data_IF_664509180832
#
_entry.id   IF_664509180832
#
_cell.length_a   1.000
_cell.length_b   1.000
_cell.length_c   1.000
_cell.angle_alpha   90.00
_cell.angle_beta   90.00
_cell.angle_gamma   90.00
#
_symmetry.space_group_name_H-M   'P 1'
#
loop_
_entity.id
_entity.type
_entity.pdbx_description
1 polymer ?
#
# COMPACT_ATOMS: atom_id res chain seq x y z
N UNK A 1 -67.48 25.32 -15.40
CA UNK A 1 -66.33 26.35 -15.63
C UNK A 1 -65.45 26.53 -13.91
N UNK A 2 -64.52 25.96 -13.82
CA UNK A 2 -63.95 26.93 -12.69
C UNK A 2 -64.04 25.87 -11.20
N UNK A 3 -62.53 25.25 -10.45
CA UNK A 3 -61.58 25.55 -10.59
C UNK A 3 -60.90 24.13 -9.69
N UNK A 4 -60.16 23.32 -10.24
CA UNK A 4 -59.09 22.55 -9.37
C UNK A 4 -58.30 23.38 -8.77
N UNK A 5 -57.97 23.82 -7.53
CA UNK A 5 -56.56 24.09 -6.90
C UNK A 5 -55.59 23.02 -6.59
N UNK A 6 -54.84 23.10 -7.68
CA UNK A 6 -53.38 22.37 -7.45
C UNK A 6 -52.80 23.25 -6.91
N UNK A 7 -52.35 22.34 -5.69
CA UNK A 7 -51.22 23.10 -4.52
C UNK A 7 -49.55 22.46 -4.91
N UNK A 8 -49.07 23.85 -6.00
CA UNK A 8 -47.33 23.83 -5.90
C UNK A 8 -46.94 23.34 -4.88
N UNK A 9 -46.44 22.50 -4.51
CA UNK A 9 -45.09 22.37 -3.27
C UNK A 9 -43.85 22.64 -4.18
N UNK A 10 -43.80 24.20 -4.16
CA UNK A 10 -42.14 24.74 -4.27
C UNK A 10 -40.98 24.32 -2.92
N UNK A 11 -40.42 23.37 -3.40
CA UNK A 11 -39.50 23.27 -2.91
C UNK A 11 -38.46 24.14 -3.31
N UNK A 12 -37.74 25.10 -2.59
CA UNK A 12 -36.69 25.80 -2.41
C UNK A 12 -35.63 24.71 -1.81
N UNK A 13 -35.06 23.94 -2.71
CA UNK A 13 -33.68 23.99 -2.21
C UNK A 13 -32.18 24.98 -2.51
N UNK A 14 -32.31 25.67 -0.80
CA UNK A 14 -31.42 26.33 -0.68
C UNK A 14 -30.14 25.94 -0.88
N UNK A 15 -29.18 26.36 -1.84
CA UNK A 15 -27.97 25.82 -2.10
C UNK A 15 -27.63 27.31 -0.51
N UNK A 16 -27.11 26.14 0.47
CA UNK A 16 -26.00 26.90 1.59
C UNK A 16 -25.07 26.12 0.89
N UNK A 17 -24.48 26.69 0.25
CA UNK A 17 -23.05 27.30 0.38
C UNK A 17 -22.46 27.78 1.71
N UNK A 18 -22.51 27.09 2.70
CA UNK A 18 -21.40 27.86 3.67
C UNK A 18 -20.13 28.16 3.78
N UNK A 19 -19.67 29.52 3.34
CA UNK A 19 -18.59 29.81 3.32
C UNK A 19 -17.92 29.31 4.39
N UNK A 20 -17.00 28.75 4.22
CA UNK A 20 -15.87 27.95 5.19
C UNK A 20 -14.85 29.17 5.85
N UNK A 21 -16.17 29.31 7.12
CA UNK A 21 -15.22 30.53 7.77
C UNK A 21 -13.54 29.99 8.06
N UNK A 22 -12.94 30.62 7.95
CA UNK A 22 -11.38 30.67 8.49
C UNK A 22 -11.35 30.01 9.90
N UNK A 23 -10.81 28.59 9.59
CA UNK A 23 -10.77 27.97 10.84
C UNK A 23 -10.05 28.36 11.51
N UNK A 24 -10.45 29.25 13.17
CA UNK A 24 -9.80 29.46 14.24
C UNK A 24 -9.00 29.24 14.86
N UNK A 25 -8.63 27.57 14.77
CA UNK A 25 -7.54 26.74 15.46
C UNK A 25 -6.59 27.32 15.15
N UNK A 26 -5.68 26.89 15.32
CA UNK A 26 -4.17 27.31 15.77
C UNK A 26 -3.69 26.34 14.57
N UNK A 27 -2.79 26.63 13.75
CA UNK A 27 -2.12 25.57 12.53
C UNK A 27 -1.19 24.41 13.44
N UNK A 28 -1.85 23.17 13.71
CA UNK A 28 -0.87 22.54 13.93
C UNK A 28 0.16 21.53 12.97
N UNK A 29 1.49 21.58 12.91
CA UNK A 29 1.82 20.76 12.08
C UNK A 29 2.76 19.65 12.59
N UNK A 30 2.39 19.60 13.88
CA UNK A 30 2.74 17.83 14.40
C UNK A 30 1.65 17.36 15.55
N UNK A 31 1.55 16.65 15.45
CA UNK A 31 0.41 15.59 16.19
C UNK A 31 0.97 14.59 17.05
N UNK A 32 1.42 15.18 18.50
CA UNK A 32 2.34 14.02 19.34
C UNK A 32 1.20 13.12 19.34
N UNK A 33 1.38 12.10 18.86
CA UNK A 33 0.84 10.42 19.11
C UNK A 33 2.08 9.58 19.32
N UNK A 34 3.13 10.14 20.50
CA UNK A 34 4.76 9.31 20.48
C UNK A 34 4.47 9.09 22.14
N UNK A 35 3.50 9.27 22.69
CA UNK A 35 3.43 9.32 24.20
C UNK A 35 3.86 7.52 24.74
N UNK A 36 4.68 7.63 26.07
CA UNK A 36 5.19 6.51 26.30
C UNK A 36 4.25 5.45 26.93
N UNK A 37 3.88 4.41 25.34
CA UNK A 37 2.69 3.51 26.25
C UNK A 37 3.64 2.31 26.55
N UNK A 38 2.68 1.34 27.34
CA UNK A 38 3.18 0.05 26.87
C UNK A 38 3.24 -0.52 25.56
N UNK A 39 3.68 -1.70 25.03
CA UNK A 39 3.44 -2.36 24.15
C UNK A 39 2.06 -2.81 24.22
N UNK A 40 1.20 -2.98 23.02
CA UNK A 40 0.19 -3.48 22.40
C UNK A 40 0.41 -4.57 22.03
N UNK A 41 -0.56 -5.53 22.27
CA UNK A 41 -0.83 -6.90 21.55
C UNK A 41 -0.68 -6.44 20.18
N UNK A 42 0.06 -7.83 19.38
CA UNK A 42 0.42 -8.72 18.19
C UNK A 42 -0.79 -8.60 17.37
N UNK A 43 -1.15 -7.86 16.29
CA UNK A 43 -2.33 -8.26 15.94
C UNK A 43 -1.83 -9.33 13.87
N UNK A 44 -2.27 -10.47 13.95
CA UNK A 44 -2.48 -10.95 12.68
C UNK A 44 -4.00 -10.83 11.71
N UNK A 45 -3.71 -10.37 10.71
CA UNK A 45 -4.43 -10.23 9.61
C UNK A 45 -4.21 -12.36 8.91
N UNK A 46 -5.46 -12.77 8.75
CA UNK A 46 -5.48 -14.26 7.72
C UNK A 46 -5.63 -13.93 5.81
N UNK A 47 -5.35 -13.88 5.02
CA UNK A 47 -5.43 -13.82 3.81
C UNK A 47 -7.07 -13.65 3.49
N UNK A 48 -7.49 -15.33 3.92
CA UNK A 48 -8.50 -16.14 4.03
C UNK A 48 -9.96 -15.06 4.49
N UNK A 49 -9.54 -14.81 5.82
CA UNK A 49 -10.44 -14.02 7.21
C UNK A 49 -10.70 -12.13 6.33
N UNK A 50 -9.63 -11.85 5.96
CA UNK A 50 -9.69 -9.93 5.93
C UNK A 50 -10.71 -10.30 4.06
N UNK A 51 -10.47 -10.82 3.30
CA UNK A 51 -11.37 -11.49 2.08
C UNK A 51 -12.27 -11.26 2.66
N UNK A 52 -13.11 -12.25 3.49
CA UNK A 52 -14.09 -12.94 3.79
C UNK A 52 -15.49 -11.52 4.87
N UNK A 53 -14.67 -11.17 5.44
CA UNK A 53 -14.74 -10.11 6.49
C UNK A 53 -15.22 -9.21 5.53
N UNK A 54 -14.36 -8.85 5.08
CA UNK A 54 -14.93 -7.19 3.89
C UNK A 54 -15.87 -7.58 2.95
N UNK A 55 -15.60 -9.00 2.05
CA UNK A 55 -16.55 -8.76 1.11
C UNK A 55 -17.98 -9.30 1.46
N UNK A 56 -18.52 -10.36 2.70
CA UNK A 56 -19.77 -10.93 2.75
C UNK A 56 -20.86 -10.63 4.04
N UNK A 57 -19.64 -10.02 5.24
CA UNK A 57 -20.43 -9.95 6.69
C UNK A 57 -20.88 -8.65 6.69
N UNK A 58 -19.71 -7.66 6.33
CA UNK A 58 -20.18 -6.39 6.96
C UNK A 58 -20.96 -5.41 5.85
N UNK A 59 -20.71 -5.83 4.23
CA UNK A 59 -21.73 -4.94 3.14
C UNK A 59 -23.26 -5.19 3.88
N UNK A 60 -24.05 -6.56 3.87
CA UNK A 60 -25.01 -7.58 4.25
C UNK A 60 -25.54 -6.56 5.93
N UNK A 61 -24.93 -6.28 7.11
CA UNK A 61 -24.90 -5.55 8.13
C UNK A 61 -25.68 -4.22 7.49
N UNK A 62 -24.40 -3.32 6.76
CA UNK A 62 -24.52 -2.09 6.11
C UNK A 62 -25.68 -1.65 5.53
N UNK A 63 -26.29 -2.62 4.70
CA UNK A 63 -27.07 -2.25 3.35
C UNK A 63 -28.49 -1.96 4.18
N UNK A 64 -28.33 -2.31 5.41
CA UNK A 64 -29.14 -1.54 7.07
C UNK A 64 -29.16 -0.48 7.43
N UNK A 65 -27.87 0.10 7.41
CA UNK A 65 -27.34 1.39 7.78
C UNK A 65 -26.88 2.49 7.28
N UNK A 66 -27.83 3.76 7.25
CA UNK A 66 -27.28 4.52 6.73
C UNK A 66 -25.84 5.42 7.24
N UNK A 67 -24.82 4.71 6.57
CA UNK A 67 -23.51 5.44 7.19
C UNK A 67 -23.76 7.42 6.02
N UNK A 68 -23.83 8.01 7.80
CA UNK A 68 -23.70 9.55 7.47
C UNK A 68 -22.48 10.53 6.96
N UNK A 69 -22.46 11.34 6.18
CA UNK A 69 -21.22 11.63 5.17
C UNK A 69 -19.99 12.28 6.62
N UNK A 70 -19.27 11.86 6.81
CA UNK A 70 -18.22 12.20 8.19
C UNK A 70 -16.81 13.31 7.34
N UNK A 71 -16.73 14.32 7.84
CA UNK A 71 -15.41 14.62 7.23
C UNK A 71 -14.08 13.81 7.45
N UNK A 72 -12.70 14.00 7.32
CA UNK A 72 -11.30 13.58 8.06
C UNK A 72 -11.38 14.39 8.90
N UNK A 73 -10.87 13.92 9.94
CA UNK A 73 -11.12 14.89 11.89
C UNK A 73 -9.67 15.00 11.72
N UNK A 74 -8.52 14.35 11.35
CA UNK A 74 -6.81 14.55 11.74
C UNK A 74 -6.52 15.57 11.06
N UNK A 75 -7.06 17.15 10.65
CA UNK A 75 -6.68 17.87 9.97
C UNK A 75 -6.15 19.32 10.83
N UNK A 76 -5.40 19.88 10.12
CA UNK A 76 -5.24 21.21 11.42
C UNK A 76 -5.85 22.56 10.06
N UNK A 77 -6.03 23.50 10.64
CA UNK A 77 -6.62 25.15 9.73
C UNK A 77 -6.60 25.40 8.48
N UNK A 78 -5.70 24.77 7.77
CA UNK A 78 -5.01 24.50 6.70
C UNK A 78 -5.54 23.36 5.54
N UNK A 79 -6.46 22.76 6.55
CA UNK A 79 -6.26 21.15 5.97
C UNK A 79 -5.78 20.06 5.35
N UNK A 80 -3.79 20.65 5.97
CA UNK A 80 -3.14 19.96 5.94
C UNK A 80 -2.84 18.59 7.09
N UNK A 81 -2.51 17.37 6.69
CA UNK A 81 -2.28 16.53 7.95
C UNK A 81 -1.05 17.04 8.70
N UNK A 82 -1.32 17.17 9.69
CA UNK A 82 0.27 17.37 10.36
C UNK A 82 1.27 15.99 10.91
N UNK A 83 2.39 15.99 11.07
CA UNK A 83 3.19 14.86 10.73
C UNK A 83 3.04 14.31 12.08
N UNK A 84 2.98 12.88 12.10
CA UNK A 84 2.80 11.95 13.63
C UNK A 84 3.69 10.75 13.39
N UNK A 85 3.42 9.37 14.25
CA UNK A 85 3.88 7.86 14.11
C UNK A 85 3.32 7.41 12.73
N UNK A 86 2.31 8.08 12.13
CA UNK A 86 1.09 7.85 10.83
C UNK A 86 1.90 8.07 9.47
N UNK A 87 2.24 9.57 9.76
CA UNK A 87 2.82 10.30 8.03
C UNK A 87 3.51 11.23 8.95
N UNK A 88 4.54 11.74 7.30
CA UNK A 88 5.49 12.72 7.80
C UNK A 88 4.91 14.05 6.65
N UNK A 89 4.33 14.84 6.23
CA UNK A 89 3.55 15.37 4.94
C UNK A 89 5.09 16.25 4.51
N UNK A 90 5.61 15.44 4.01
CA UNK A 90 7.28 15.68 3.32
C UNK A 90 6.97 16.41 1.85
N UNK A 91 6.88 15.73 0.83
CA UNK A 91 6.33 16.71 -0.58
C UNK A 91 5.35 17.81 -0.26
N UNK A 92 4.04 17.08 0.19
CA UNK A 92 3.00 18.07 0.85
C UNK A 92 3.59 19.57 1.21
N UNK A 93 4.53 19.65 2.01
CA UNK A 93 5.17 20.76 3.04
C UNK A 93 6.18 21.16 2.68
N UNK A 94 7.09 20.10 2.45
CA UNK A 94 8.71 20.78 2.04
C UNK A 94 8.98 20.62 0.46
N UNK A 95 9.86 21.23 0.12
CA UNK A 95 10.99 21.06 -1.03
C UNK A 95 11.74 19.95 -0.57
N UNK A 96 12.18 18.55 -1.30
CA UNK A 96 12.99 17.75 -0.82
C UNK A 96 14.20 17.80 -2.06
N UNK A 97 15.04 17.43 -1.73
CA UNK A 97 16.74 17.55 -2.75
C UNK A 97 15.98 16.08 -3.22
N UNK A 98 16.23 15.72 -5.16
CA UNK A 98 16.05 14.69 -5.52
C UNK A 98 17.03 13.57 -5.04
N UNK A 99 18.03 13.74 -4.53
CA UNK A 99 19.17 12.52 -4.19
C UNK A 99 18.59 12.31 -2.46
N UNK A 100 17.96 12.79 -1.77
CA UNK A 100 17.06 12.97 -0.44
C UNK A 100 15.70 11.56 -1.04
N UNK A 101 15.28 12.17 -2.00
CA UNK A 101 13.83 11.37 -2.53
C UNK A 101 14.81 9.71 -3.11
N UNK A 102 15.56 9.88 -4.06
CA UNK A 102 15.36 8.28 -4.45
C UNK A 102 16.48 7.64 -3.26
N UNK A 103 16.92 8.22 -2.33
CA UNK A 103 17.33 7.74 -1.31
C UNK A 103 16.17 7.10 -0.44
N UNK A 104 15.40 7.49 -0.29
CA UNK A 104 13.91 6.97 0.04
C UNK A 104 13.87 6.88 1.47
N UNK A 105 14.06 5.96 2.38
CA UNK A 105 14.05 5.55 3.97
C UNK A 105 14.88 4.94 3.93
N UNK A 106 16.20 5.04 3.15
CA UNK A 106 17.29 4.07 3.36
C UNK A 106 18.83 5.17 3.99
N UNK A 107 18.98 4.31 5.10
CA UNK A 107 20.77 5.01 5.65
C UNK A 107 21.28 5.44 4.25
N UNK A 108 22.32 6.65 5.14
CA UNK A 108 22.99 6.40 3.86
C UNK A 108 24.34 5.48 4.13
N UNK A 109 24.71 5.13 2.42
CA UNK A 109 25.66 4.33 2.40
C UNK A 109 25.32 2.89 2.24
N UNK A 110 23.69 2.33 2.50
CA UNK A 110 22.75 1.56 2.28
C UNK A 110 23.11 0.78 0.65
N UNK A 111 23.93 -0.55 0.76
CA UNK A 111 23.92 -1.66 -0.69
C UNK A 111 24.97 -2.82 0.09
N UNK A 112 24.10 -3.39 -0.99
CA UNK A 112 24.44 -4.84 -0.99
C UNK A 112 25.39 -5.34 -1.81
N UNK A 113 25.70 -5.00 -2.58
CA UNK A 113 26.55 -4.92 -3.95
C UNK A 113 28.12 -5.51 -3.44
N UNK A 114 28.63 -6.45 -4.13
CA UNK A 114 29.71 -7.50 -3.85
C UNK A 114 29.22 -8.21 -2.86
N UNK A 115 28.49 -8.31 -1.61
CA UNK A 115 28.26 -8.56 -0.26
C UNK A 115 28.16 -10.55 -0.12
N UNK A 116 28.88 -10.37 0.70
CA UNK A 116 27.88 -12.15 1.04
C UNK A 116 26.71 -12.27 1.59
N UNK A 117 25.76 -12.49 1.23
CA UNK A 117 24.49 -12.78 1.43
C UNK A 117 23.98 -14.01 2.52
N UNK A 118 23.95 -13.96 3.60
CA UNK A 118 23.71 -15.48 4.74
C UNK A 118 21.99 -15.77 4.73
N UNK A 119 21.37 -16.68 3.43
CA UNK A 119 20.11 -16.93 3.73
C UNK A 119 19.92 -17.43 5.52
N UNK A 120 18.73 -16.45 6.38
CA UNK A 120 18.37 -17.24 7.32
C UNK A 120 17.31 -17.60 7.79
N UNK A 121 15.91 -18.10 6.70
CA UNK A 121 15.63 -18.40 6.16
C UNK A 121 14.36 -17.81 4.88
N UNK A 122 13.93 -19.08 4.84
CA UNK A 122 12.52 -19.27 3.17
C UNK A 122 11.60 -17.94 3.86
N UNK A 123 11.04 -17.27 2.59
CA UNK A 123 9.78 -16.22 2.91
C UNK A 123 8.28 -17.35 3.29
N UNK A 124 8.08 -16.91 4.36
CA UNK A 124 7.21 -17.22 4.79
C UNK A 124 5.62 -17.23 4.02
N UNK A 125 5.60 -16.19 3.71
CA UNK A 125 4.02 -15.50 2.94
C UNK A 125 4.12 -14.98 1.56
N UNK A 126 3.49 -14.63 0.43
CA UNK A 126 3.40 -14.04 -0.98
C UNK A 126 3.30 -14.94 -2.11
N UNK A 127 2.90 -14.29 -3.01
CA UNK A 127 3.39 -15.53 -4.23
C UNK A 127 4.79 -14.74 -4.98
N UNK A 128 5.50 -14.28 -4.16
CA UNK A 128 6.90 -14.01 -5.14
C UNK A 128 7.90 -15.32 -4.12
N UNK A 129 8.82 -15.83 -4.57
CA UNK A 129 10.02 -16.12 -3.89
C UNK A 129 10.63 -15.20 -3.17
N UNK A 130 11.80 -15.48 -2.34
CA UNK A 130 12.28 -14.92 -1.12
C UNK A 130 12.73 -15.23 0.08
N UNK A 131 13.88 -15.19 0.26
CA UNK A 131 14.51 -15.32 1.49
C UNK A 131 14.64 -14.02 2.29
N UNK A 132 14.90 -14.54 3.66
CA UNK A 132 15.44 -13.97 4.77
C UNK A 132 16.90 -13.54 5.25
N UNK A 133 17.90 -12.81 4.17
CA UNK A 133 18.90 -12.52 4.47
C UNK A 133 19.69 -11.80 5.64
N UNK A 134 21.04 -12.16 6.02
CA UNK A 134 21.90 -11.54 7.14
C UNK A 134 22.55 -10.59 6.04
N UNK A 135 23.02 -9.47 6.52
CA UNK A 135 24.43 -9.36 6.07
C UNK A 135 25.29 -9.33 6.81
N UNK A 136 26.53 -10.43 6.72
CA UNK A 136 27.46 -11.07 8.22
C UNK A 136 28.07 -9.69 8.48
N UNK A 137 28.19 -8.39 7.88
CA UNK A 137 29.47 -7.16 8.36
C UNK A 137 28.09 -6.61 8.87
N UNK A 138 27.37 -5.95 8.84
CA UNK A 138 26.24 -5.01 9.67
C UNK A 138 25.47 -6.01 10.32
N UNK A 139 25.06 -6.88 10.82
CA UNK A 139 24.13 -8.04 11.05
C UNK A 139 22.55 -7.45 10.56
N UNK A 140 22.78 -6.61 9.58
CA UNK A 140 21.49 -6.23 8.91
C UNK A 140 20.20 -7.31 8.50
N UNK A 141 19.17 -7.32 8.58
CA UNK A 141 18.39 -8.61 8.03
C UNK A 141 17.21 -7.92 6.97
N UNK A 142 17.62 -8.39 5.55
CA UNK A 142 16.91 -7.79 4.49
C UNK A 142 15.94 -9.27 4.24
N UNK A 143 15.10 -8.95 3.74
CA UNK A 143 13.93 -9.24 2.88
C UNK A 143 13.92 -9.59 1.31
N UNK A 144 14.57 -10.19 0.73
CA UNK A 144 15.02 -10.29 -0.92
C UNK A 144 13.56 -10.79 -1.64
N UNK A 145 13.20 -10.18 -2.31
CA UNK A 145 12.02 -10.92 -3.34
C UNK A 145 12.88 -10.81 -4.71
N UNK A 146 12.43 -12.05 -5.30
CA UNK A 146 12.44 -11.63 -6.75
C UNK A 146 11.30 -12.14 -7.61
N UNK A 147 11.52 -11.53 -9.15
CA UNK A 147 10.90 -11.61 -10.17
C UNK A 147 10.60 -12.67 -10.64
N UNK A 148 9.20 -13.28 -11.10
CA UNK A 148 9.51 -14.74 -11.78
C UNK A 148 9.38 -14.08 -13.27
N UNK A 149 9.36 -15.46 -13.81
CA UNK A 149 9.63 -15.16 -15.97
C UNK A 149 8.52 -14.45 -16.42
N UNK A 150 7.30 -14.29 -15.59
CA UNK A 150 6.17 -13.54 -16.05
C UNK A 150 5.85 -11.84 -16.24
N UNK A 151 6.43 -11.41 -15.65
CA UNK A 151 6.50 -9.92 -15.43
C UNK A 151 8.56 -9.56 -15.19
N UNK A 152 9.93 -9.69 -15.71
CA UNK A 152 10.61 -9.57 -15.44
C UNK A 152 11.20 -8.38 -15.00
N UNK A 153 11.87 -7.77 -14.17
CA UNK A 153 12.10 -6.64 -13.60
C UNK A 153 10.61 -6.03 -12.90
N UNK A 154 9.32 -6.05 -13.08
CA UNK A 154 8.57 -5.24 -13.12
C UNK A 154 8.56 -5.39 -11.46
N UNK A 155 8.52 -6.25 -10.67
CA UNK A 155 8.20 -6.29 -9.28
C UNK A 155 9.31 -6.03 -8.38
N UNK A 156 10.41 -6.21 -8.74
CA UNK A 156 11.24 -5.76 -7.94
C UNK A 156 11.46 -4.08 -8.17
N UNK A 157 11.68 -3.73 -9.50
CA UNK A 157 11.38 -2.15 -9.66
C UNK A 157 10.22 -1.47 -9.20
N UNK A 158 9.00 -2.13 -8.81
CA UNK A 158 7.84 -1.27 -8.34
C UNK A 158 7.84 -2.01 -6.77
N UNK A 159 8.51 -2.47 -6.26
CA UNK A 159 8.86 -2.59 -4.42
C UNK A 159 10.34 -1.40 -3.94
N UNK A 160 10.48 -1.09 -4.89
CA UNK A 160 12.10 -0.20 -4.72
C UNK A 160 11.09 1.15 -5.12
N UNK A 161 10.69 1.31 -6.14
CA UNK A 161 9.96 2.82 -6.45
C UNK A 161 8.67 3.35 -6.08
N UNK A 162 7.61 1.81 -5.24
CA UNK A 162 6.87 2.13 -4.08
C UNK A 162 7.18 2.43 -2.72
N UNK A 163 8.67 2.13 -2.18
CA UNK A 163 8.72 2.46 -1.42
C UNK A 163 9.05 3.75 -1.44
N UNK A 164 10.08 4.51 -2.10
CA UNK A 164 10.48 5.72 -2.62
C UNK A 164 9.41 6.59 -2.54
N UNK A 165 8.37 6.37 -3.43
CA UNK A 165 7.16 7.34 -3.49
C UNK A 165 6.11 7.21 -2.19
N UNK A 166 5.90 6.41 -1.79
CA UNK A 166 5.25 6.45 -0.70
C UNK A 166 5.60 7.00 0.37
N UNK A 167 6.77 6.70 0.54
CA UNK A 167 7.96 7.70 1.48
C UNK A 167 8.01 9.51 1.18
N UNK A 168 8.07 9.40 -0.19
CA UNK A 168 8.22 11.19 -0.22
C UNK A 168 6.91 11.38 -0.20
N UNK A 169 5.87 10.62 -0.59
CA UNK A 169 4.65 11.46 -0.28
C UNK A 169 4.01 12.02 1.44
N UNK A 170 4.47 10.66 2.09
CA UNK A 170 4.95 11.16 3.29
C UNK A 170 4.18 9.78 3.99
N UNK A 171 3.95 8.95 4.19
CA UNK A 171 3.79 7.49 4.46
C UNK A 171 5.20 7.28 4.91
N UNK A 172 5.58 6.38 6.07
CA UNK A 172 6.59 5.63 6.67
C UNK A 172 6.70 4.46 6.07
N UNK A 173 7.86 4.34 5.21
CA UNK A 173 7.78 2.98 3.76
C UNK A 173 9.38 2.41 4.46
N UNK A 174 9.37 0.85 4.26
CA UNK A 174 10.94 0.34 4.43
C UNK A 174 11.97 0.91 3.78
N UNK A 175 13.52 0.73 3.86
CA UNK A 175 13.86 1.27 2.56
C UNK A 175 14.53 -0.38 1.92
N UNK A 176 14.05 0.32 0.72
CA UNK A 176 14.00 -1.11 -0.53
C UNK A 176 14.96 -0.49 -1.66
N UNK A 177 16.09 -1.49 -1.83
CA UNK A 177 17.04 -1.43 -2.90
C UNK A 177 16.93 -2.32 -4.13
N UNK A 178 17.50 -2.14 -4.85
CA UNK A 178 17.63 -3.11 -5.66
C UNK A 178 19.50 -3.95 -5.81
N UNK A 179 19.46 -5.29 -5.32
CA UNK A 179 20.30 -6.22 -5.30
C UNK A 179 20.63 -6.99 -6.92
N UNK A 180 22.02 -7.15 -7.29
CA UNK A 180 22.29 -7.81 -8.12
C UNK A 180 23.44 -9.00 -7.90
N UNK A 181 23.02 -10.10 -7.84
CA UNK A 181 24.41 -10.88 -7.69
C UNK A 181 24.75 -12.02 -8.24
N UNK A 182 26.00 -12.64 -7.91
CA UNK A 182 25.96 -14.34 -8.57
C UNK A 182 25.66 -15.13 -7.53
N UNK A 183 24.94 -16.69 -8.44
CA UNK A 183 24.74 -17.59 -6.99
C UNK A 183 25.42 -17.73 -5.84
N UNK A 184 26.98 -17.96 -6.27
CA UNK A 184 27.86 -17.55 -5.51
C UNK A 184 28.08 -16.81 -3.37
N UNK A 185 27.28 -15.97 -3.94
CA UNK A 185 27.10 -14.74 -3.23
C UNK A 185 26.11 -15.24 -1.83
N UNK A 186 25.60 -15.68 -2.14
CA UNK A 186 24.49 -16.33 -1.60
C UNK A 186 24.80 -17.90 -1.12
N UNK A 187 24.94 -17.60 0.61
CA UNK A 187 24.83 -19.25 1.20
C UNK A 187 24.35 -18.99 2.59
N UNK A 188 23.79 -20.53 2.44
CA UNK A 188 22.92 -20.84 3.73
C UNK A 188 23.49 -20.49 5.33
N UNK A 189 22.82 -20.43 6.05
CA UNK A 189 23.17 -20.29 7.24
C UNK A 189 22.76 -21.95 8.01
N UNK A 190 23.80 -22.30 8.85
CA UNK A 190 24.05 -23.36 9.94
C UNK A 190 22.54 -23.76 10.51
N UNK A 191 21.86 -22.65 10.57
CA UNK A 191 20.43 -22.79 11.26
C UNK A 191 19.37 -22.57 10.92
N UNK A 192 19.71 -22.27 9.28
CA UNK A 192 18.48 -21.69 8.77
C UNK A 192 16.89 -22.79 8.77
N UNK A 193 16.29 -21.92 8.76
CA UNK A 193 14.51 -22.41 8.93
C UNK A 193 13.85 -21.93 7.82
N UNK A 194 12.70 -22.68 7.57
CA UNK A 194 11.44 -22.86 6.48
C UNK A 194 10.20 -23.13 7.32
N UNK A 195 9.01 -22.44 6.91
CA UNK A 195 7.60 -22.27 7.82
C UNK A 195 7.41 -22.60 6.67
N UNK A 196 5.98 -23.68 6.81
CA UNK A 196 5.44 -23.70 5.51
C UNK A 196 3.91 -23.57 5.56
N UNK A 197 2.96 -23.26 4.60
CA UNK A 197 1.68 -22.87 5.07
C UNK A 197 0.57 -23.76 6.43
N UNK A 198 1.02 -24.98 6.94
CA UNK A 198 0.35 -25.43 7.73
C UNK A 198 1.25 -25.09 8.87
N UNK A 199 2.15 -23.95 9.23
CA UNK A 199 2.47 -23.85 9.92
C UNK A 199 3.43 -24.77 11.05
N UNK A 200 4.13 -26.33 9.96
CA UNK A 200 5.04 -26.24 10.00
C UNK A 200 6.57 -26.32 9.74
N UNK A 201 7.80 -25.65 10.82
CA UNK A 201 8.77 -25.24 10.29
C UNK A 201 9.98 -26.46 10.64
N UNK A 202 10.63 -26.86 9.49
CA UNK A 202 11.80 -27.25 9.04
C UNK A 202 12.61 -26.86 8.87
N UNK A 203 14.35 -27.46 8.68
CA UNK A 203 15.36 -26.66 8.08
C UNK A 203 15.35 -26.34 6.85
N UNK A 204 15.45 -25.29 6.31
CA UNK A 204 16.09 -24.87 4.97
C UNK A 204 16.84 -25.50 4.42
N UNK A 205 17.37 -26.30 3.37
CA UNK A 205 18.53 -26.68 2.63
C UNK A 205 18.29 -26.31 1.56
N UNK A 206 19.79 -26.31 1.33
CA UNK A 206 20.41 -26.32 -0.29
C UNK A 206 19.88 -26.44 -1.53
N UNK A 207 19.00 -27.27 -1.21
CA UNK A 207 17.83 -27.70 -2.41
C UNK A 207 16.49 -26.79 -2.48
N UNK A 208 16.13 -26.47 -1.35
CA UNK A 208 15.22 -25.43 -1.30
C UNK A 208 15.72 -24.03 -1.44
N UNK A 209 17.12 -23.69 -0.97
CA UNK A 209 17.38 -22.32 -2.13
C UNK A 209 17.58 -22.95 -3.52
N UNK A 210 18.52 -23.66 -3.99
CA UNK A 210 18.37 -24.22 -5.32
C UNK A 210 16.85 -23.83 -6.08
N UNK A 211 15.96 -24.67 -5.16
CA UNK A 211 14.68 -24.55 -6.05
C UNK A 211 14.09 -22.83 -6.08
N UNK A 212 14.02 -22.50 -5.21
CA UNK A 212 13.18 -20.77 -5.01
C UNK A 212 13.90 -20.04 -5.96
N UNK A 213 15.82 -20.00 -6.10
CA UNK A 213 16.53 -19.33 -7.20
C UNK A 213 15.91 -20.28 -8.58
N UNK A 214 15.44 -20.74 -9.20
CA UNK A 214 15.11 -21.77 -10.12
C UNK A 214 14.35 -20.85 -10.56
N UNK A 215 13.13 -20.46 -9.74
CA UNK A 215 11.81 -19.99 -10.24
C UNK A 215 12.15 -18.46 -10.37
N UNK A 216 13.12 -17.97 -9.61
CA UNK A 216 13.76 -16.29 -9.93
C UNK A 216 14.02 -16.18 -11.49
N UNK A 217 13.58 -15.26 -11.93
CA UNK A 217 14.52 -14.75 -13.44
C UNK A 217 15.39 -14.33 -13.34
N UNK A 218 16.60 -14.26 -14.26
CA UNK A 218 17.64 -13.77 -14.25
C UNK A 218 18.27 -12.86 -15.38
N UNK A 219 18.89 -11.92 -15.04
CA UNK A 219 19.56 -10.92 -16.32
C UNK A 219 19.91 -11.84 -17.10
N UNK A 220 20.15 -11.00 -18.28
CA UNK A 220 20.98 -11.68 -19.59
C UNK A 220 21.80 -12.27 -19.67
N UNK A 221 22.97 -12.20 -18.44
CA UNK A 221 24.12 -12.27 -17.95
C UNK A 221 24.42 -13.34 -16.87
N UNK A 222 22.99 -13.91 -16.59
CA UNK A 222 22.44 -14.54 -15.47
C UNK A 222 22.97 -14.43 -14.09
N UNK A 223 23.22 -13.23 -14.06
CA UNK A 223 22.78 -12.82 -12.49
C UNK A 223 21.45 -12.83 -12.05
N UNK A 224 21.31 -12.90 -11.10
CA UNK A 224 19.91 -12.62 -10.05
C UNK A 224 19.55 -11.43 -9.66
N UNK A 225 18.78 -11.19 -9.47
CA UNK A 225 17.96 -9.61 -9.72
C UNK A 225 17.14 -10.11 -8.42
N UNK A 226 17.24 -8.99 -7.38
CA UNK A 226 16.51 -9.32 -6.08
C UNK A 226 15.82 -7.86 -5.83
N UNK A 227 14.54 -7.58 -5.22
CA UNK A 227 14.56 -6.19 -4.28
C UNK A 227 15.15 -6.44 -3.19
N UNK A 228 15.97 -6.22 -2.31
CA UNK A 228 16.09 -6.05 -1.04
C UNK A 228 15.89 -4.72 0.07
N UNK A 229 14.57 -5.65 1.05
CA UNK A 229 13.47 -4.95 1.70
C UNK A 229 14.43 -5.15 3.02
N UNK A 230 14.89 -3.76 3.65
CA UNK A 230 15.84 -3.57 4.86
C UNK A 230 14.62 -3.82 6.28
N UNK A 231 14.93 -4.68 7.09
CA UNK A 231 13.80 -4.96 8.35
C UNK A 231 13.22 -3.65 8.69
N UNK A 232 12.67 -3.28 9.26
CA UNK A 232 11.85 -2.16 9.72
C UNK A 232 12.36 -2.24 11.21
N UNK A 233 12.77 -0.83 11.75
CA UNK A 233 13.06 -0.40 12.94
C UNK A 233 12.12 -0.88 14.13
N UNK A 234 12.74 -1.55 15.43
CA UNK A 234 11.49 -1.60 16.34
C UNK A 234 10.90 -2.86 16.32
N UNK A 235 9.80 -3.39 17.34
CA UNK A 235 9.38 -4.71 17.42
C UNK A 235 8.42 -5.02 16.93
N UNK A 236 7.99 -5.71 16.01
CA UNK A 236 6.72 -5.85 15.07
C UNK A 236 5.46 -6.02 16.14
N UNK A 237 4.20 -5.17 16.08
CA UNK A 237 3.00 -5.46 16.27
C UNK A 237 1.97 -6.12 15.53
N UNK A 238 2.70 -6.40 14.19
CA UNK A 238 1.80 -7.24 13.05
C UNK A 238 1.47 -6.08 12.38
N UNK A 239 0.24 -5.87 10.96
CA UNK A 239 -0.11 -5.38 9.66
C UNK A 239 -1.09 -4.56 11.11
N UNK A 240 -1.80 -3.02 10.62
CA UNK A 240 -2.99 -2.53 11.17
C UNK A 240 -4.14 -2.20 10.35
N UNK A 241 -4.97 -2.00 10.94
CA UNK A 241 -6.02 -2.12 9.91
C UNK A 241 -6.79 -0.71 9.05
N UNK A 242 -7.90 -0.57 8.48
CA UNK A 242 -8.11 0.81 8.09
C UNK A 242 -9.43 1.40 8.52
N UNK A 243 -9.53 -0.16 9.48
CA UNK A 243 -11.05 0.83 10.16
C UNK A 243 -11.14 0.87 11.64
N UNK A 244 -11.42 1.57 12.28
CA UNK A 244 -11.43 1.29 14.01
C UNK A 244 -9.84 1.90 14.73
N UNK A 245 -10.01 1.47 15.34
CA UNK A 245 -8.60 1.83 16.60
C UNK A 245 -7.63 0.77 17.20
N UNK A 246 -6.81 1.16 17.36
CA UNK A 246 -5.94 -0.34 18.40
C UNK A 246 -6.53 0.25 19.53
N UNK A 247 -7.56 -0.73 20.22
CA UNK A 247 -8.06 -0.29 21.49
C UNK A 247 -6.99 -0.50 23.02
N UNK A 248 -5.78 -1.07 22.52
CA UNK A 248 -4.95 -1.66 23.87
C UNK A 248 -3.52 -0.40 23.26
N UNK A 249 -3.76 0.26 21.91
CA UNK A 249 -3.04 1.70 21.91
C UNK A 249 -3.50 3.09 22.98
N UNK A 250 -3.36 3.74 23.29
CA UNK A 250 -4.04 4.84 24.38
C UNK A 250 -3.37 6.17 23.54
N UNK A 251 -2.30 5.82 22.24
CA UNK A 251 -2.05 7.38 21.63
C UNK A 251 -3.02 6.77 20.14
N UNK A 252 -3.45 5.88 20.00
CA UNK A 252 -4.48 5.71 18.98
C UNK A 252 -5.86 6.05 19.55
N UNK A 253 -6.08 7.44 18.90
CA UNK A 253 -7.55 8.18 19.17
C UNK A 253 -8.59 8.39 17.84
N UNK A 254 -8.00 8.42 16.77
CA UNK A 254 -8.34 8.90 15.55
C UNK A 254 -8.77 7.45 14.75
N UNK A 255 -10.14 7.24 14.89
CA UNK A 255 -10.24 5.87 14.02
C UNK A 255 -10.05 6.12 12.18
N UNK A 256 -9.26 5.09 11.98
CA UNK A 256 -8.37 4.90 10.94
C UNK A 256 -9.36 5.27 9.58
N UNK A 257 -10.34 4.99 9.43
CA UNK A 257 -11.09 4.92 8.48
C UNK A 257 -11.50 6.77 8.30
N UNK A 258 -11.42 7.14 9.34
CA UNK A 258 -11.97 9.11 9.68
C UNK A 258 -9.99 9.80 9.67
N UNK A 259 -9.27 9.09 9.14
CA UNK A 259 -7.97 9.55 9.02
C UNK A 259 -7.44 10.04 7.75
N UNK A 260 -7.20 11.56 7.45
CA UNK A 260 -7.06 12.05 5.92
C UNK A 260 -6.11 11.33 4.77
N UNK A 261 -4.93 11.28 5.65
CA UNK A 261 -3.46 10.26 4.75
C UNK A 261 -4.51 9.07 4.39
N UNK A 262 -5.29 8.35 5.30
CA UNK A 262 -5.44 7.00 4.88
C UNK A 262 -6.54 6.76 3.42
N UNK A 263 -7.75 7.97 3.80
CA UNK A 263 -8.75 8.12 3.19
C UNK A 263 -8.32 8.53 1.49
N UNK A 264 -7.19 9.29 1.30
CA UNK A 264 -6.98 10.06 0.25
C UNK A 264 -5.75 9.23 -0.32
N UNK A 265 -4.88 8.37 0.30
CA UNK A 265 -4.18 7.34 0.18
C UNK A 265 -4.67 6.32 -1.49
N UNK A 266 -6.17 6.87 -1.25
CA UNK A 266 -6.72 6.03 -2.62
C UNK A 266 -6.20 7.09 -3.86
N UNK A 267 -5.96 8.05 -3.59
CA UNK A 267 -5.33 8.72 -5.28
C UNK A 267 -3.78 8.24 -5.36
N UNK A 268 -2.90 8.18 -4.41
CA UNK A 268 -1.59 7.49 -4.68
C UNK A 268 -2.16 6.25 -4.99
N UNK A 269 -2.85 5.59 -4.72
CA UNK A 269 -2.69 4.44 -4.74
C UNK A 269 -3.50 4.26 -6.19
N UNK A 270 -4.45 4.84 -6.73
CA UNK A 270 -4.71 4.80 -8.28
C UNK A 270 -3.99 5.06 -9.60
N UNK A 271 -3.17 6.10 -8.74
CA UNK A 271 -1.94 7.02 -9.67
C UNK A 271 -0.88 5.71 -9.67
N UNK A 272 -0.20 4.89 -9.15
CA UNK A 272 0.52 3.69 -8.75
C UNK A 272 -0.25 2.43 -9.33
N UNK A 273 -1.49 1.93 -9.11
CA UNK A 273 -2.03 0.92 -9.54
C UNK A 273 -2.10 -0.03 -8.12
N UNK A 274 -1.72 0.64 -6.90
CA UNK A 274 -1.50 -0.20 -6.10
C UNK A 274 -3.38 -0.75 -5.32
N UNK A 275 -3.32 -2.08 -6.26
CA UNK A 275 -4.60 -2.58 -6.09
C UNK A 275 -4.47 -3.42 -4.78
N UNK A 276 -3.43 -3.48 -4.62
CA UNK A 276 -3.40 -4.63 -3.56
C UNK A 276 -3.63 -3.87 -1.68
N UNK A 277 -4.44 -2.93 -1.63
CA UNK A 277 -4.34 -1.98 -0.79
C UNK A 277 -4.73 -2.63 0.57
N UNK A 278 -4.40 -3.56 1.03
CA UNK A 278 -4.94 -4.87 2.30
C UNK A 278 -4.73 -4.41 3.54
N UNK A 279 -4.94 -4.72 4.72
CA UNK A 279 -4.46 -4.97 5.64
C UNK A 279 -2.92 -5.60 6.03
N UNK A 280 -3.26 -6.32 5.21
CA UNK A 280 -1.99 -7.43 5.23
C UNK A 280 -0.55 -6.65 4.46
N UNK A 281 -0.90 -6.00 3.91
CA UNK A 281 0.16 -4.93 3.25
C UNK A 281 0.50 -3.92 4.11
N UNK A 282 -0.30 -3.69 5.14
CA UNK A 282 0.29 -2.37 6.03
C UNK A 282 1.39 -2.80 7.13
N UNK A 283 1.77 -2.26 8.03
CA UNK A 283 2.82 -2.60 9.04
C UNK A 283 3.17 -2.10 10.02
N UNK A 284 2.69 -2.12 11.43
CA UNK A 284 3.34 -1.56 12.80
C UNK A 284 3.90 -2.04 13.53
N UNK A 285 5.12 -1.50 14.04
CA UNK A 285 5.79 -1.31 14.98
C UNK A 285 5.97 -1.07 16.53
N UNK A 286 6.45 -1.28 17.38
CA UNK A 286 6.46 -0.77 19.20
C UNK A 286 7.85 -0.29 18.60
N UNK A 287 8.01 0.99 18.83
CA UNK A 287 9.29 1.55 19.08
C UNK A 287 9.73 1.57 20.61
N UNK A 288 10.24 1.16 21.18
CA UNK A 288 10.67 1.27 22.61
C UNK A 288 11.23 2.77 22.81
N UNK A 289 10.89 3.11 24.18
CA UNK A 289 11.23 4.51 25.00
C UNK A 289 12.27 4.09 26.29
N UNK A 290 11.95 5.16 26.92
CA UNK A 290 12.71 4.52 28.38
C UNK A 290 11.73 3.63 29.17
N UNK A 291 12.13 2.98 30.27
CA UNK A 291 11.27 2.09 31.65
C UNK A 291 10.27 1.23 30.47
N UNK A 292 10.37 0.57 29.58
CA UNK A 292 10.16 -0.64 29.64
C UNK A 292 8.58 -0.44 28.82
N UNK A 293 8.60 1.04 28.16
CA UNK A 293 7.55 1.83 27.46
C UNK A 293 7.71 2.29 26.43
N UNK A 294 7.00 2.70 25.25
CA UNK A 294 7.32 3.14 23.36
C UNK A 294 6.35 4.03 23.12
N UNK A 295 6.10 3.84 21.69
CA UNK A 295 5.04 4.48 20.77
C UNK A 295 4.68 3.09 19.60
N UNK A 296 3.48 3.38 19.23
CA UNK A 296 3.20 2.87 17.98
C UNK A 296 3.74 3.56 16.87
N UNK A 297 4.55 3.28 15.45
CA UNK A 297 5.13 3.29 14.42
C UNK A 297 4.31 3.11 13.17
N UNK A 298 3.59 3.34 12.07
CA UNK A 298 3.00 2.99 11.25
C UNK A 298 3.42 3.03 9.64
N UNK A 299 3.69 1.90 9.28
CA UNK A 299 4.03 2.00 7.96
C UNK A 299 2.83 1.29 6.51
N UNK A 300 3.22 1.95 5.02
CA UNK A 300 2.58 1.16 3.82
C UNK A 300 4.17 0.02 4.08
N UNK A 301 3.71 -1.16 3.56
CA UNK A 301 5.04 -2.27 3.11
C UNK A 301 4.15 -2.86 1.79
N UNK A 302 5.31 -3.59 1.26
CA UNK A 302 4.52 -4.68 -0.04
C UNK A 302 4.18 -4.07 -0.92
N UNK A 303 5.19 -3.27 -1.99
CA UNK A 303 4.80 -2.78 -3.19
C UNK A 303 5.41 -3.24 -4.51
N UNK A 304 5.30 -4.60 -4.03
CA UNK A 304 6.02 -5.38 -5.40
C UNK A 304 4.26 -5.45 -6.56
N UNK A 305 3.00 -5.08 -5.96
CA UNK A 305 2.38 -5.20 -7.01
C UNK A 305 2.11 -3.96 -7.26
N UNK A 306 2.46 -2.70 -7.59
CA UNK A 306 2.28 -1.55 -7.88
C UNK A 306 2.75 -1.85 -9.81
N UNK A 307 2.14 -0.46 -10.33
CA UNK A 307 2.23 -0.35 -11.51
C UNK A 307 2.42 -1.90 -12.91
N UNK A 308 1.18 -1.95 -12.28
CA UNK A 308 0.64 -3.05 -13.71
C UNK A 308 1.16 -4.80 -13.38
N UNK A 309 1.20 -4.98 -11.80
CA UNK A 309 0.63 -6.05 -11.58
C UNK A 309 -0.41 -7.01 -12.35
N UNK A 310 0.57 -8.56 -12.93
CA UNK A 310 -0.21 -9.43 -13.46
C UNK A 310 -0.53 -10.67 -12.80
N UNK A 311 -1.57 -10.94 -13.10
CA UNK A 311 -1.97 -12.75 -12.70
C UNK A 311 -1.81 -13.73 -14.08
N UNK A 312 -0.31 -13.63 -14.07
CA UNK A 312 0.21 -14.78 -15.38
C UNK A 312 -0.98 -15.42 -16.08
N UNK A 313 -1.52 -16.69 -15.48
CA UNK A 313 -2.53 -17.79 -15.36
C UNK A 313 -3.79 -17.27 -15.10
N UNK A 314 -4.15 -16.04 -15.34
CA UNK A 314 -5.58 -15.07 -14.87
C UNK A 314 -5.17 -13.64 -15.65
N UNK A 315 -5.50 -13.83 -16.94
CA UNK A 315 -5.56 -12.45 -17.71
C UNK A 315 -6.82 -11.74 -17.30
N UNK A 316 -7.74 -12.24 -17.52
CA UNK A 316 -8.82 -11.89 -17.39
C UNK A 316 -9.25 -10.87 -15.80
N UNK A 317 -8.81 -11.46 -14.36
CA UNK A 317 -8.44 -10.91 -13.47
C UNK A 317 -7.71 -9.77 -13.51
N UNK A 318 -6.57 -9.98 -14.45
CA UNK A 318 -5.22 -9.25 -14.44
C UNK A 318 -5.93 -7.50 -15.19
N UNK A 319 -7.17 -7.67 -16.26
CA UNK A 319 -7.40 -6.67 -16.91
C UNK A 319 -8.75 -6.14 -16.24
N UNK A 320 -9.37 -6.53 -14.80
CA UNK A 320 -9.96 -6.42 -13.77
C UNK A 320 -9.50 -5.33 -13.21
N UNK A 321 -7.96 -5.78 -12.27
CA UNK A 321 -7.28 -4.70 -11.60
C UNK A 321 -7.46 -3.46 -11.94
N UNK A 322 -7.65 -2.57 -10.83
CA UNK A 322 -7.73 -0.84 -10.71
C UNK A 322 -9.40 -0.94 -11.12
N UNK A 323 -9.84 -1.89 -11.42
CA UNK A 323 -11.60 -1.28 -11.69
C UNK A 323 -12.59 -2.27 -11.33
N UNK A 324 -12.37 -3.13 -10.90
CA UNK A 324 -13.31 -4.15 -10.20
C UNK A 324 -13.22 -4.49 -9.21
N UNK A 325 -13.51 -4.31 -7.61
CA UNK A 325 -13.41 -5.70 -6.91
C UNK A 325 -13.34 -7.20 -7.29
N UNK A 326 -12.44 -7.90 -6.60
CA UNK A 326 -12.38 -9.82 -6.59
C UNK A 326 -14.12 -10.06 -6.55
N UNK A 327 -15.32 -9.55 -5.34
CA UNK A 327 -16.26 -10.00 -6.07
C UNK A 327 -17.05 -8.76 -5.90
N UNK A 328 -17.30 -7.49 -7.23
CA UNK A 328 -17.96 -6.70 -7.15
C UNK A 328 -19.87 -7.22 -7.31
N UNK A 329 -20.82 -7.07 -6.16
CA UNK A 329 -21.86 -7.58 -6.37
C UNK A 329 -22.88 -6.37 -7.16
N UNK A 330 -22.34 -4.78 -7.22
CA UNK A 330 -22.81 -3.55 -7.93
C UNK A 330 -22.89 -4.30 -9.41
N UNK A 331 -21.66 -4.49 -10.10
CA UNK A 331 -21.09 -5.29 -11.27
C UNK A 331 -21.51 -6.48 -11.77
N UNK A 332 -21.74 -7.58 -10.56
CA UNK A 332 -22.70 -8.54 -10.79
C UNK A 332 -24.15 -8.39 -11.23
N UNK A 333 -24.53 -7.42 -10.41
CA UNK A 333 -26.44 -7.17 -10.46
C UNK A 333 -26.18 -6.42 -11.62
N UNK A 334 -26.21 -5.25 -12.02
CA UNK A 334 -25.49 -4.97 -13.45
C UNK A 334 -25.47 -5.92 -14.59
N UNK A 335 -24.79 -6.88 -14.63
CA UNK A 335 -24.55 -7.88 -15.78
C UNK A 335 -25.76 -8.66 -15.26
N UNK A 336 -26.11 -8.98 -14.73
CA UNK A 336 -27.80 -10.01 -14.19
C UNK A 336 -29.04 -9.23 -15.01
N UNK A 337 -29.25 -7.73 -15.08
CA UNK A 337 -30.48 -7.29 -14.80
C UNK A 337 -30.07 -7.02 -17.04
N UNK A 338 -28.23 -6.71 -17.56
CA UNK A 338 -27.91 -5.73 -18.61
C UNK A 338 -27.91 -7.09 -19.58
N UNK A 339 -28.15 -8.68 -18.83
CA UNK A 339 -27.53 -9.50 -19.55
C UNK A 339 -26.04 -9.65 -20.43
N UNK A 340 -25.30 -9.07 -19.25
CA UNK A 340 -23.92 -8.70 -19.44
C UNK A 340 -23.14 -7.91 -21.24
N UNK A 341 -24.68 -7.23 -21.82
CA UNK A 341 -24.72 -6.88 -22.90
C UNK A 341 -23.91 -5.48 -23.24
N UNK A 342 -23.81 -4.90 -22.30
CA UNK A 342 -22.89 -3.07 -21.94
C UNK A 342 -21.51 -4.21 -22.05
N UNK A 343 -20.50 -3.55 -22.86
CA UNK A 343 -19.11 -3.53 -22.37
C UNK A 343 -18.46 -2.88 -21.55
N UNK A 344 -17.76 -3.65 -20.49
CA UNK A 344 -16.91 -3.24 -19.69
C UNK A 344 -15.44 -1.78 -20.08
N UNK A 345 -14.64 -1.15 -19.03
CA UNK A 345 -14.19 -0.42 -19.92
C UNK A 345 -12.43 -1.10 -19.92
N UNK A 346 -12.57 -2.07 -19.13
CA UNK A 346 -11.74 -3.21 -18.99
C UNK A 346 -11.74 -4.20 -19.74
N UNK A 347 -12.36 -4.73 -20.86
CA UNK A 347 -12.77 -4.95 -21.45
C UNK A 347 -11.68 -4.65 -22.85
N UNK A 348 -11.16 -2.92 -22.68
CA UNK A 348 -10.84 -2.87 -23.81
C UNK A 348 -8.74 -2.53 -23.55
N UNK A 349 -8.86 -2.78 -22.24
CA UNK A 349 -7.44 -2.91 -22.10
C UNK A 349 -6.33 -3.58 -22.58
N UNK A 350 -5.29 -3.07 -23.17
CA UNK A 350 -4.35 -4.00 -24.19
C UNK A 350 -2.92 -3.44 -23.49
N UNK A 351 -1.89 -4.61 -23.32
CA UNK A 351 -0.70 -4.84 -23.31
C UNK A 351 -0.46 -3.71 -23.86
N UNK A 352 0.64 -2.68 -23.71
CA UNK A 352 1.66 -2.13 -24.31
C UNK A 352 2.93 -2.85 -25.06
N UNK A 353 2.95 -3.29 -26.23
CA UNK A 353 4.30 -4.11 -26.51
C UNK A 353 5.36 -2.78 -26.95
N UNK A 354 5.60 -1.73 -26.53
CA UNK A 354 6.29 -1.15 -25.56
C UNK A 354 7.14 -1.15 -24.67
N UNK A 355 6.23 -1.26 -23.84
CA UNK A 355 6.32 -1.56 -22.45
C UNK A 355 5.90 -2.91 -22.04
N UNK A 356 6.04 -4.11 -21.95
CA UNK A 356 4.71 -5.25 -21.97
C UNK A 356 4.74 -5.66 -20.56
N UNK A 357 6.44 -5.04 -19.80
CA UNK A 357 6.35 -5.10 -18.40
C UNK A 357 5.49 -4.79 -17.21
N UNK A 358 5.14 -3.34 -18.30
CA UNK A 358 3.86 -2.79 -17.09
C UNK A 358 1.98 -3.25 -17.49
N UNK A 359 2.08 -4.67 -17.92
CA UNK A 359 0.89 -5.23 -17.93
C UNK A 359 -0.55 -4.34 -18.35
N UNK A 360 -1.46 -4.20 -17.38
CA UNK A 360 -3.05 -3.43 -17.86
C UNK A 360 -2.51 -2.30 -17.36
N UNK A 361 -1.40 -1.73 -16.88
CA UNK A 361 -1.43 -0.15 -16.27
C UNK A 361 -1.18 0.63 -17.34
N UNK A 362 -1.99 1.79 -17.88
CA UNK A 362 -2.54 2.49 -18.49
C UNK A 362 -3.11 3.59 -18.38
N UNK A 363 -3.30 4.88 -19.85
CA UNK A 363 -4.21 6.18 -19.38
C UNK A 363 -5.00 6.01 -20.12
N UNK A 364 -5.05 5.78 -21.07
CA UNK A 364 -6.30 5.62 -22.48
C UNK A 364 -7.75 5.44 -21.58
N UNK A 365 -7.75 4.58 -20.67
CA UNK A 365 -9.36 3.84 -19.66
C UNK A 365 -9.47 4.75 -18.75
N UNK A 366 -8.20 5.13 -18.00
CA UNK A 366 -7.95 6.06 -16.78
C UNK A 366 -8.81 6.36 -16.16
N UNK A 367 -10.11 6.26 -15.44
CA UNK A 367 -10.00 7.45 -14.66
C UNK A 367 -10.86 7.26 -13.29
N UNK A 368 -8.92 7.89 -12.43
CA UNK A 368 -8.94 7.58 -11.40
C UNK A 368 -9.95 7.83 -9.92
N UNK A 369 -11.33 8.74 -10.38
CA UNK A 369 -12.39 8.56 -9.37
C UNK A 369 -13.22 7.26 -9.20
N UNK A 370 -13.10 6.19 -10.25
CA UNK A 370 -13.57 5.24 -10.31
C UNK A 370 -12.22 3.91 -10.01
N UNK A 371 -11.44 4.17 -9.92
CA UNK A 371 -10.19 3.20 -9.42
C UNK A 371 -10.83 2.50 -8.68
N UNK A 372 -10.48 1.09 -8.28
CA UNK A 372 -10.98 0.18 -7.09
C UNK A 372 -9.29 -0.46 -6.72
N UNK A 373 -9.53 -0.77 -5.45
CA UNK A 373 -8.79 -1.73 -4.69
C UNK A 373 -9.48 -3.08 -5.12
N UNK A 374 -8.42 -4.27 -4.94
CA UNK A 374 -8.89 -5.75 -4.75
C UNK A 374 -10.15 -6.20 -3.82
N UNK A 375 -10.08 -5.71 -3.09
CA UNK A 375 -11.58 -5.51 -2.12
C UNK A 375 -11.79 -3.95 -1.59
N UNK A 376 -13.05 -3.47 -1.01
CA UNK A 376 -13.00 -2.48 -0.02
C UNK A 376 -12.13 -2.07 0.81
N UNK A 377 -11.30 -0.69 0.60
CA UNK A 377 -10.83 -0.44 1.35
C UNK A 377 -11.83 0.64 2.53
N UNK A 378 -11.66 0.58 3.75
CA UNK A 378 -12.71 1.41 4.44
C UNK A 378 -12.07 2.49 4.86
N UNK A 379 -10.92 2.96 4.69
CA UNK A 379 -10.39 4.34 4.16
C UNK A 379 -10.70 5.04 3.19
N UNK A 380 -10.55 4.18 1.93
CA UNK A 380 -10.88 4.68 0.67
C UNK A 380 -12.19 4.98 0.15
N UNK A 381 -13.29 4.27 0.88
CA UNK A 381 -14.96 4.35 0.45
C UNK A 381 -15.20 5.07 1.48
N UNK A 382 -14.58 5.98 1.96
CA UNK A 382 -15.16 7.62 3.41
C UNK A 382 -14.43 8.57 2.41
N UNK A 383 -13.62 8.71 1.27
CA UNK A 383 -12.53 9.83 0.83
C UNK A 383 -13.53 10.64 0.50
N UNK A 384 -13.01 11.93 0.74
CA UNK A 384 -14.23 12.77 0.07
C UNK A 384 -13.52 13.97 -0.84
N UNK A 385 -13.65 14.77 -1.58
CA UNK A 385 -13.58 15.71 -2.29
C UNK A 385 -12.23 16.71 -1.86
N UNK A 386 -12.40 16.96 -0.49
CA UNK A 386 -11.29 17.79 0.43
C UNK A 386 -9.84 16.78 0.68
N UNK A 387 -10.18 15.67 0.71
CA UNK A 387 -9.08 14.55 0.84
C UNK A 387 -8.62 14.40 -0.58
N UNK A 388 -9.15 13.99 -1.41
CA UNK A 388 -8.96 13.79 -2.75
C UNK A 388 -8.07 15.20 -3.53
N UNK A 389 -8.41 16.22 -3.10
CA UNK A 389 -8.21 17.32 -3.58
C UNK A 389 -6.46 17.48 -2.67
N UNK A 390 -6.58 17.39 -1.79
CA UNK A 390 -5.37 17.40 -0.45
C UNK A 390 -4.20 16.53 -1.46
N UNK A 391 -4.55 15.20 -1.52
CA UNK A 391 -3.60 14.04 -2.23
C UNK A 391 -3.02 14.58 -3.32
N UNK A 392 -3.86 15.04 -4.24
CA UNK A 392 -3.97 15.15 -5.84
C UNK A 392 -2.60 16.28 -6.04
N UNK A 393 -2.44 17.26 -4.85
CA UNK A 393 -1.76 18.53 -4.65
C UNK A 393 -0.22 17.93 -4.27
N UNK A 394 -0.49 16.77 -3.67
CA UNK A 394 1.24 16.29 -3.38
C UNK A 394 1.63 15.29 -4.92
N UNK A 395 0.66 14.21 -5.18
CA UNK A 395 0.48 13.83 -6.56
C UNK A 395 1.74 14.98 -7.57
N UNK A 396 0.76 15.95 -7.72
CA UNK A 396 0.84 16.82 -8.82
C UNK A 396 2.74 17.05 -8.34
N UNK A 397 3.42 17.31 -7.30
CA UNK A 397 4.88 17.22 -7.21
C UNK A 397 5.69 16.38 -7.00
N UNK A 398 5.44 15.31 -7.55
CA UNK A 398 6.44 14.11 -8.45
C UNK A 398 6.40 14.87 -10.02
N UNK A 399 7.39 15.69 -10.27
CA UNK A 399 7.66 16.26 -11.57
C UNK A 399 8.63 15.25 -12.44
N UNK A 400 8.44 15.00 -13.47
CA UNK A 400 9.11 14.74 -14.47
C UNK A 400 10.33 14.61 -14.16
N UNK A 401 11.78 15.30 -13.91
CA UNK A 401 12.49 15.53 -13.29
C UNK A 401 12.94 14.73 -11.78
N UNK A 402 11.94 14.66 -10.97
CA UNK A 402 11.95 13.85 -9.78
C UNK A 402 11.52 11.86 -10.44
N UNK A 403 10.61 11.57 -11.52
CA UNK A 403 10.20 10.52 -11.53
C UNK A 403 11.33 10.28 -12.58
N UNK A 404 12.56 10.77 -13.61
CA UNK A 404 13.30 10.74 -13.81
C UNK A 404 14.43 9.97 -13.09
N UNK A 405 14.69 11.18 -12.17
CA UNK A 405 16.12 10.75 -10.87
C UNK A 405 15.46 9.37 -10.24
N UNK A 406 14.53 9.07 -9.94
CA UNK A 406 14.04 7.40 -9.53
C UNK A 406 14.43 6.05 -10.31
N UNK A 407 13.71 6.32 -11.68
CA UNK A 407 14.01 5.49 -12.54
C UNK A 407 15.72 5.50 -12.91
N UNK A 408 16.39 6.73 -12.71
CA UNK A 408 17.94 6.05 -12.91
C UNK A 408 18.56 5.21 -11.98
#
# INVERSE_FOLDING_TARGET
MRHSALAVFSFFVACASRPGGYNAKPIVTYDDDRHPVKKPSTYWSSNAWDGIDEQLFNRMSKTLGIETYKPSVNVNALGEVPDSSWFNNRLGQHTIDLQRIVRGACPEGASLDGRTLIAKSGKTDGLNPGFVIEDPETHQKYLLKFDTNGQPERGTTADVMGSKMYWAFGYNAPCNFVVIFDRDHVKLADDAKKTDNAGKTTALTEEDLESALAKAWKLPDGRFRASASMFIEGEPIGPWRYEGVKSDDPNDVVPHQDRRELRAQRVLNAWLDHYDARDGNTYATFIPTANGKGYVKHYMVDFGDLMGSALPSQEQWSRRLGRQYYIDWGDIGKDLVTLGIPEEPWEKVTIDPVVPQLGYYEDHVFVPADWKPGYPNRAFMRMDALDGYWAAQIVVRFTDALLDALLD
#
